data_IF_545963803580
#
_entry.id   IF_545963803580
#
_cell.length_a   1.000
_cell.length_b   1.000
_cell.length_c   1.000
_cell.angle_alpha   90.00
_cell.angle_beta   90.00
_cell.angle_gamma   90.00
#
_symmetry.space_group_name_H-M   'P 1'
#
loop_
_entity.id
_entity.type
_entity.pdbx_description
1 polymer ?
#
# COMPACT_ATOMS: atom_id res chain seq x y z
N UNK A 1 22.71 74.96 -32.97
CA UNK A 1 22.57 73.59 -33.31
C UNK A 1 22.14 73.09 -31.96
N UNK A 2 21.31 72.84 -31.57
CA UNK A 2 21.02 71.24 -30.81
C UNK A 2 21.51 70.26 -30.79
N UNK A 3 21.72 69.40 -29.89
CA UNK A 3 21.28 68.14 -29.20
C UNK A 3 21.77 67.64 -28.19
N UNK A 4 20.21 67.10 -27.31
CA UNK A 4 20.35 66.85 -26.13
C UNK A 4 20.75 65.10 -26.05
N UNK A 5 21.52 64.52 -25.22
CA UNK A 5 21.58 63.33 -24.54
C UNK A 5 20.76 62.83 -23.98
N UNK A 6 19.90 61.86 -24.79
CA UNK A 6 18.70 61.17 -23.94
C UNK A 6 19.11 59.93 -23.44
N UNK A 7 18.85 60.23 -22.18
CA UNK A 7 18.69 58.74 -21.34
C UNK A 7 19.34 57.48 -21.89
N UNK A 8 20.37 57.15 -20.99
CA UNK A 8 20.79 56.26 -21.19
C UNK A 8 20.78 55.34 -20.15
N UNK A 9 20.22 55.86 -18.67
CA UNK A 9 19.86 55.62 -17.70
C UNK A 9 18.89 54.18 -17.79
N UNK A 10 17.92 53.58 -18.50
CA UNK A 10 17.07 53.33 -18.36
C UNK A 10 17.11 51.51 -18.64
N UNK A 11 17.98 51.36 -19.10
CA UNK A 11 18.30 50.00 -19.74
C UNK A 11 18.60 49.33 -18.74
N UNK A 12 19.61 49.41 -17.68
CA UNK A 12 19.98 48.37 -17.10
C UNK A 12 18.88 47.78 -15.85
N UNK A 13 17.95 49.10 -15.31
CA UNK A 13 17.10 48.31 -14.44
C UNK A 13 16.08 47.22 -14.93
N UNK A 14 16.08 47.35 -15.83
CA UNK A 14 14.51 46.16 -16.83
C UNK A 14 15.25 44.95 -16.69
N UNK A 15 16.54 44.98 -16.95
CA UNK A 15 17.28 43.17 -16.76
C UNK A 15 17.18 42.46 -15.66
N UNK A 16 17.32 43.27 -14.31
CA UNK A 16 17.14 42.44 -13.03
C UNK A 16 15.50 42.51 -12.72
N UNK A 17 14.89 43.04 -12.98
CA UNK A 17 13.26 43.22 -12.94
C UNK A 17 12.81 41.87 -13.59
N UNK A 18 13.63 41.08 -14.20
CA UNK A 18 13.13 39.69 -15.15
C UNK A 18 13.56 38.79 -14.88
N UNK A 19 14.45 38.44 -14.00
CA UNK A 19 15.21 37.17 -13.18
C UNK A 19 14.24 36.87 -12.17
N UNK A 20 13.62 38.06 -11.75
CA UNK A 20 12.67 37.32 -10.61
C UNK A 20 11.22 36.27 -11.13
N UNK A 21 11.68 35.80 -12.48
CA UNK A 21 10.28 34.71 -13.04
C UNK A 21 10.40 33.47 -11.68
N UNK A 22 9.67 33.08 -11.28
CA UNK A 22 8.92 31.99 -10.21
C UNK A 22 10.44 31.23 -10.11
N UNK A 23 10.89 31.25 -9.09
CA UNK A 23 11.59 30.27 -8.32
C UNK A 23 10.03 29.44 -7.66
N UNK A 24 9.53 28.61 -8.26
CA UNK A 24 8.53 27.49 -8.03
C UNK A 24 8.99 27.13 -6.76
N UNK A 25 8.45 27.08 -5.46
CA UNK A 25 8.56 26.49 -4.60
C UNK A 25 8.80 25.39 -4.34
N UNK A 26 10.28 24.48 -3.71
CA UNK A 26 10.18 23.26 -3.75
C UNK A 26 9.14 22.71 -2.88
N UNK A 27 9.07 21.40 -3.04
CA UNK A 27 7.63 21.00 -2.53
C UNK A 27 7.98 20.44 -1.40
N UNK A 28 7.77 21.32 0.14
CA UNK A 28 8.52 20.36 1.45
C UNK A 28 7.20 18.90 1.49
N UNK A 29 7.90 18.02 1.62
CA UNK A 29 7.36 16.61 1.88
C UNK A 29 7.22 16.46 3.33
N UNK A 30 6.48 15.61 3.74
CA UNK A 30 6.23 15.50 5.42
C UNK A 30 6.46 13.61 5.05
N UNK A 31 7.86 13.57 5.48
CA UNK A 31 8.19 12.10 5.66
C UNK A 31 7.48 10.85 6.35
N UNK A 32 6.87 10.35 6.08
CA UNK A 32 6.36 9.37 7.06
C UNK A 32 7.29 7.80 7.05
N UNK A 33 7.46 6.84 8.01
CA UNK A 33 8.37 6.03 8.24
C UNK A 33 7.20 4.74 8.32
N UNK A 34 7.08 3.29 7.65
CA UNK A 34 6.32 2.44 8.37
C UNK A 34 6.24 1.10 6.99
N UNK A 35 5.98 0.73 7.80
CA UNK A 35 5.52 -0.79 7.06
C UNK A 35 4.02 -1.12 6.01
N UNK A 36 3.86 -1.14 5.06
CA UNK A 36 3.14 -1.68 4.47
C UNK A 36 2.54 -3.01 3.96
N UNK A 37 3.03 -3.77 4.36
CA UNK A 37 3.54 -5.34 4.11
C UNK A 37 3.59 -6.32 4.88
N UNK A 38 2.47 -6.79 5.87
CA UNK A 38 2.95 -7.37 7.11
C UNK A 38 1.45 -8.40 7.22
N UNK A 39 1.99 -9.63 7.82
CA UNK A 39 0.79 -10.59 8.45
C UNK A 39 1.13 -11.06 9.72
N UNK A 40 -0.31 -11.83 9.95
CA UNK A 40 -0.09 -12.02 10.94
C UNK A 40 -0.92 -13.32 11.18
N UNK A 41 -1.14 -13.75 12.42
CA UNK A 41 -1.87 -15.31 12.31
C UNK A 41 -3.23 -14.78 11.97
N UNK A 42 -3.73 -14.12 11.72
CA UNK A 42 -5.11 -13.55 11.44
C UNK A 42 -5.07 -14.62 9.28
N UNK A 43 -3.76 -14.11 8.71
CA UNK A 43 -3.53 -14.77 7.76
C UNK A 43 -2.16 -16.31 8.03
N UNK A 44 -1.71 -15.89 7.51
CA UNK A 44 0.08 -17.04 7.48
C UNK A 44 0.90 -16.51 8.12
N UNK A 45 1.21 -15.24 8.72
CA UNK A 45 2.17 -14.71 10.02
C UNK A 45 3.03 -15.69 10.64
N UNK A 46 2.47 -16.83 10.38
CA UNK A 46 2.96 -18.07 11.88
C UNK A 46 3.49 -18.75 10.93
N UNK A 47 3.80 -19.18 9.73
CA UNK A 47 3.78 -20.09 9.07
C UNK A 47 2.20 -20.76 8.33
N UNK A 48 2.37 -22.09 7.68
CA UNK A 48 1.11 -22.93 7.28
C UNK A 48 1.14 -23.54 8.16
N UNK A 49 -0.60 -23.95 8.19
CA UNK A 49 -1.13 -24.82 9.01
C UNK A 49 0.19 -26.13 8.96
N UNK A 50 0.30 -27.44 9.98
CA UNK A 50 0.93 -28.46 10.09
C UNK A 50 -0.29 -29.20 8.80
N UNK A 51 0.53 -30.19 8.40
CA UNK A 51 -0.09 -31.64 7.30
C UNK A 51 -1.17 -32.01 7.58
N UNK A 52 -1.78 -31.88 9.29
CA UNK A 52 -3.12 -32.59 9.51
C UNK A 52 -4.20 -31.40 9.84
N UNK A 53 -3.90 -30.01 9.01
CA UNK A 53 -4.99 -29.03 9.26
C UNK A 53 -4.45 -28.45 10.77
N UNK A 54 -3.83 -28.87 11.93
CA UNK A 54 -3.69 -28.31 12.96
C UNK A 54 -2.92 -26.64 13.21
N UNK A 55 -2.93 -25.92 14.07
CA UNK A 55 -1.74 -24.68 14.30
C UNK A 55 -0.65 -24.99 14.56
N UNK A 56 0.88 -24.51 13.94
CA UNK A 56 1.84 -24.40 14.39
C UNK A 56 1.60 -24.28 16.16
N UNK A 57 2.40 -25.12 16.85
CA UNK A 57 1.86 -24.71 18.47
C UNK A 57 2.59 -23.15 18.86
N UNK A 58 2.04 -22.52 20.25
CA UNK A 58 2.40 -21.15 20.54
C UNK A 58 2.02 -20.40 20.52
N UNK A 59 1.78 -19.01 20.88
CA UNK A 59 0.80 -17.89 21.10
C UNK A 59 0.46 -17.28 19.68
N UNK A 60 -0.28 -16.59 19.04
CA UNK A 60 -0.76 -16.34 17.85
C UNK A 60 -0.89 -14.85 17.89
N UNK A 61 -0.22 -13.95 17.12
CA UNK A 61 0.59 -12.74 17.34
C UNK A 61 -0.98 -12.19 16.59
N UNK A 62 -1.50 -11.39 16.66
CA UNK A 62 -2.52 -10.65 16.05
C UNK A 62 -2.48 -9.38 16.04
N UNK A 63 -3.19 -8.54 14.88
CA UNK A 63 -3.06 -7.12 14.40
C UNK A 63 -2.38 -6.34 15.20
N UNK A 64 -3.33 -6.55 16.61
CA UNK A 64 -3.16 -5.53 17.76
C UNK A 64 -1.58 -5.86 18.20
N UNK A 65 -1.10 -7.16 18.33
CA UNK A 65 0.20 -7.42 18.68
C UNK A 65 1.45 -6.70 18.09
N UNK A 66 1.12 -6.66 16.46
CA UNK A 66 2.15 -6.11 15.76
C UNK A 66 2.32 -4.63 15.62
N UNK A 67 0.82 -4.31 15.72
CA UNK A 67 0.90 -2.58 15.98
C UNK A 67 1.21 -2.46 17.01
N UNK A 68 1.37 -3.17 18.55
CA UNK A 68 2.01 -2.29 19.80
C UNK A 68 3.91 -2.49 19.06
N UNK A 69 4.03 -3.41 18.42
CA UNK A 69 5.19 -3.73 18.07
C UNK A 69 5.74 -2.82 17.34
N UNK A 70 5.02 -1.87 16.45
CA UNK A 70 5.78 -1.50 15.28
C UNK A 70 6.00 0.18 15.88
N UNK A 71 4.75 0.18 17.30
CA UNK A 71 4.64 1.70 18.00
C UNK A 71 5.70 1.62 19.15
N UNK A 72 5.80 0.80 20.04
CA UNK A 72 7.31 0.62 20.48
C UNK A 72 8.75 0.54 20.44
N UNK A 73 8.60 0.62 18.67
CA UNK A 73 9.76 0.57 17.93
C UNK A 73 10.22 1.80 18.44
N UNK A 74 9.49 3.00 18.42
CA UNK A 74 9.97 4.45 18.06
C UNK A 74 10.24 4.49 16.82
N UNK A 75 10.15 3.79 15.85
CA UNK A 75 10.85 4.22 14.38
C UNK A 75 10.16 3.70 13.51
N UNK A 76 8.70 3.61 13.59
CA UNK A 76 7.19 3.74 12.65
C UNK A 76 6.60 5.25 12.73
N UNK A 77 5.85 6.09 11.95
CA UNK A 77 4.50 7.13 12.27
C UNK A 77 3.52 5.56 11.73
N UNK A 78 3.61 4.77 10.87
CA UNK A 78 2.52 3.75 10.86
C UNK A 78 2.81 2.27 10.31
N UNK A 79 1.83 1.64 10.13
CA UNK A 79 1.98 0.00 10.10
C UNK A 79 0.64 -0.69 9.41
N UNK A 80 0.95 -1.15 8.65
CA UNK A 80 -0.08 -2.34 8.00
C UNK A 80 0.36 -3.46 8.43
N UNK A 81 -1.38 -3.76 8.81
CA UNK A 81 -1.22 -5.46 8.87
C UNK A 81 -2.28 -5.92 7.35
N UNK A 82 -1.94 -6.17 6.31
CA UNK A 82 -2.15 -6.87 4.99
C UNK A 82 -2.33 -8.51 5.02
N UNK A 83 -3.67 -8.48 5.69
CA UNK A 83 -3.93 -10.30 5.96
C UNK A 83 -3.99 -10.60 4.19
N UNK A 84 -3.38 -11.96 4.12
CA UNK A 84 -3.91 -12.17 2.64
C UNK A 84 -5.68 -12.66 2.80
N UNK A 85 -6.63 -12.09 1.04
CA UNK A 85 -7.77 -12.07 1.12
C UNK A 85 -8.58 -13.67 0.58
N UNK A 86 -7.33 -14.71 0.40
CA UNK A 86 -7.70 -16.12 -0.67
C UNK A 86 -7.00 -17.04 0.08
N UNK A 87 -7.26 -17.98 -0.99
CA UNK A 87 -6.89 -19.81 -0.14
C UNK A 87 -5.58 -20.46 -0.67
N UNK A 88 -4.80 -20.95 0.07
CA UNK A 88 -3.56 -21.00 -0.44
C UNK A 88 -3.01 -22.91 -0.19
N UNK A 89 -3.72 -23.09 -1.31
CA UNK A 89 -2.96 -25.14 -1.95
C UNK A 89 -3.20 -25.56 -0.58
N UNK A 90 -4.47 -25.79 -0.02
CA UNK A 90 -4.85 -26.99 1.23
C UNK A 90 -4.75 -26.35 2.66
N UNK A 91 -4.01 -25.05 2.82
CA UNK A 91 -3.79 -24.50 3.64
C UNK A 91 -5.39 -23.17 3.85
N UNK A 92 -6.22 -23.24 4.41
CA UNK A 92 -6.82 -21.88 5.07
C UNK A 92 -6.76 -20.97 5.58
N UNK A 93 -5.69 -19.55 4.68
CA UNK A 93 -5.61 -18.41 5.71
C UNK A 93 -6.81 -17.66 6.30
N UNK A 94 -6.93 -18.04 7.62
CA UNK A 94 -7.26 -18.01 8.13
C UNK A 94 -8.82 -16.57 8.13
N UNK A 95 -8.19 -15.61 7.71
CA UNK A 95 -9.12 -14.26 7.43
C UNK A 95 -10.57 -14.98 7.19
N UNK A 96 -11.52 -14.16 7.86
CA UNK A 96 -12.83 -14.45 7.50
C UNK A 96 -13.54 -13.23 7.81
N UNK A 97 -14.46 -12.65 7.71
CA UNK A 97 -15.32 -11.36 8.10
C UNK A 97 -15.15 -10.83 9.20
N UNK A 98 -15.57 -11.86 10.29
CA UNK A 98 -14.77 -11.62 11.41
C UNK A 98 -13.75 -11.25 12.72
N UNK A 99 -12.87 -11.89 11.18
CA UNK A 99 -11.67 -11.52 11.66
C UNK A 99 -11.02 -10.25 11.57
N UNK A 100 -11.40 -9.95 10.02
CA UNK A 100 -11.67 -8.76 9.04
C UNK A 100 -11.73 -7.84 9.89
N UNK A 101 -12.83 -7.88 10.38
CA UNK A 101 -13.97 -6.46 11.40
C UNK A 101 -13.07 -6.61 12.71
N UNK A 102 -12.08 -7.46 12.96
CA UNK A 102 -11.77 -7.90 14.60
C UNK A 102 -10.15 -6.92 14.02
N UNK A 103 -9.33 -7.22 13.06
CA UNK A 103 -8.42 -6.70 12.38
C UNK A 103 -8.74 -4.74 12.49
N UNK A 104 -9.97 -4.55 11.56
CA UNK A 104 -9.72 -3.27 11.55
C UNK A 104 -10.40 -2.28 13.14
N UNK A 105 -10.88 -3.07 14.07
CA UNK A 105 -11.12 -2.60 15.32
C UNK A 105 -9.57 -2.32 15.98
N UNK A 106 -8.71 -3.54 16.09
CA UNK A 106 -7.32 -3.23 16.14
C UNK A 106 -7.19 -2.22 15.54
N UNK A 107 -6.74 -2.16 14.56
CA UNK A 107 -6.30 -0.93 13.77
C UNK A 107 -6.69 0.88 14.24
N UNK A 108 -8.07 0.38 14.66
CA UNK A 108 -8.42 1.60 15.20
C UNK A 108 -8.13 1.91 16.54
N UNK A 109 -8.34 0.99 17.28
CA UNK A 109 -7.39 0.89 18.78
C UNK A 109 -5.62 1.34 18.83
N UNK A 110 -5.51 0.50 17.98
CA UNK A 110 -3.68 0.89 17.92
C UNK A 110 -3.27 1.75 17.17
N UNK A 111 -3.60 2.72 16.72
CA UNK A 111 -3.63 4.49 16.28
C UNK A 111 -3.71 5.20 17.42
N UNK A 112 -2.55 6.12 17.29
CA UNK A 112 -2.83 7.29 18.65
C UNK A 112 -2.88 8.74 17.33
N UNK A 113 -3.39 9.70 17.83
CA UNK A 113 -3.31 10.58 17.19
C UNK A 113 -2.17 11.86 16.98
N UNK A 114 -1.74 11.82 15.78
CA UNK A 114 -0.14 12.78 16.07
C UNK A 114 0.87 11.94 16.29
N UNK A 115 1.02 10.82 16.33
CA UNK A 115 2.54 9.96 17.11
C UNK A 115 1.94 8.28 15.98
N UNK A 116 1.25 7.77 15.44
CA UNK A 116 1.49 6.51 15.12
C UNK A 116 -0.04 5.94 14.71
N UNK A 117 0.02 5.57 13.40
CA UNK A 117 -1.24 5.13 12.60
C UNK A 117 -1.27 3.99 12.16
N UNK A 118 -2.03 3.04 12.90
CA UNK A 118 -2.49 1.65 12.28
C UNK A 118 -3.38 1.02 11.39
N UNK A 119 -3.39 0.49 10.76
CA UNK A 119 -3.68 0.53 9.74
C UNK A 119 -4.10 -1.35 9.20
N UNK A 120 -5.68 -1.66 9.00
CA UNK A 120 -5.54 -3.21 8.79
C UNK A 120 -5.94 -2.61 7.28
N UNK A 121 -5.50 -3.95 6.43
CA UNK A 121 -5.19 -4.16 5.15
C UNK A 121 -5.60 -5.41 4.65
N UNK A 122 -5.74 -5.58 3.28
CA UNK A 122 -5.81 -6.82 2.65
C UNK A 122 -4.36 -7.24 2.16
N UNK A 123 -3.94 -7.99 1.50
CA UNK A 123 -3.15 -9.05 0.31
C UNK A 123 -4.36 -9.59 -0.32
N UNK A 124 -4.77 -8.73 -1.34
CA UNK A 124 -5.04 -9.65 -2.49
C UNK A 124 -4.14 -10.26 -3.00
N UNK A 125 -4.35 -11.67 -3.04
CA UNK A 125 -3.63 -12.84 -2.88
C UNK A 125 -4.58 -14.22 -4.46
N UNK A 126 -4.48 -13.63 -5.37
CA UNK A 126 -4.84 -14.55 -6.45
C UNK A 126 -4.46 -15.97 -6.49
N UNK A 127 -5.38 -17.32 -6.57
CA UNK A 127 -4.84 -18.76 -6.87
C UNK A 127 -5.60 -19.05 -7.97
N UNK A 128 -5.08 -20.43 -8.20
CA UNK A 128 -5.09 -21.02 -9.31
C UNK A 128 -5.09 -20.44 -10.92
N UNK A 129 -5.73 -20.32 -11.90
CA UNK A 129 -5.89 -19.54 -12.96
C UNK A 129 -5.02 -18.08 -13.01
N UNK A 130 -5.43 -17.52 -11.83
CA UNK A 130 -4.87 -16.24 -11.72
C UNK A 130 -3.86 -15.80 -10.71
N UNK A 131 -2.74 -16.83 -10.89
CA UNK A 131 -1.46 -16.70 -10.05
C UNK A 131 -0.26 -15.37 -10.79
N UNK A 132 -1.01 -14.10 -10.89
CA UNK A 132 -0.32 -13.40 -11.22
C UNK A 132 0.46 -12.32 -10.51
N UNK A 133 0.22 -12.88 -9.01
CA UNK A 133 1.14 -11.97 -8.31
C UNK A 133 0.08 -11.72 -6.84
N UNK A 134 0.73 -10.83 -6.03
CA UNK A 134 -0.29 -10.18 -5.19
C UNK A 134 -0.07 -8.70 -4.77
N UNK A 135 -1.30 -8.32 -4.70
CA UNK A 135 -0.97 -6.46 -4.37
C UNK A 135 -2.07 -6.36 -2.67
N UNK A 136 -1.53 -5.22 -2.02
CA UNK A 136 -2.28 -5.05 -1.12
C UNK A 136 -3.30 -3.55 -1.61
N UNK A 137 -4.34 -3.93 -0.67
CA UNK A 137 -5.44 -2.67 -0.82
C UNK A 137 -5.81 -1.96 0.72
N UNK A 138 -5.75 -0.75 0.55
CA UNK A 138 -5.79 -0.29 1.85
C UNK A 138 -7.04 0.27 1.86
N UNK A 139 -7.83 0.47 2.90
CA UNK A 139 -9.34 1.27 2.97
C UNK A 139 -10.48 1.17 2.03
N UNK A 140 -10.42 -0.41 2.01
CA UNK A 140 -11.30 -1.68 1.89
C UNK A 140 -12.25 -2.03 3.23
N UNK A 141 -13.33 -2.33 2.27
CA UNK A 141 -14.35 -3.24 3.34
C UNK A 141 -14.34 -4.48 3.14
N UNK A 142 -15.36 -5.59 3.33
CA UNK A 142 -15.22 -7.15 3.06
C UNK A 142 -15.51 -7.36 1.72
N UNK A 143 -15.44 -6.74 0.70
CA UNK A 143 -16.12 -6.86 -0.56
C UNK A 143 -14.98 -7.80 -1.22
N UNK A 144 -13.84 -7.66 -1.01
CA UNK A 144 -12.30 -8.60 -1.38
C UNK A 144 -12.33 -9.91 -0.81
N UNK A 145 -12.98 -10.23 -0.37
CA UNK A 145 -13.26 -12.07 0.41
C UNK A 145 -14.51 -12.79 0.52
N UNK A 146 -14.29 -13.83 0.13
CA UNK A 146 -13.30 -14.47 0.57
C UNK A 146 -12.51 -15.01 -0.64
N UNK A 147 -12.81 -14.91 -1.85
CA UNK A 147 -12.64 -15.75 -3.24
C UNK A 147 -11.93 -14.10 -4.07
N UNK A 148 -10.50 -14.38 -4.58
CA UNK A 148 -9.82 -13.49 -4.99
C UNK A 148 -10.87 -13.20 -6.58
N UNK A 149 -11.54 -12.33 -6.51
CA UNK A 149 -11.88 -11.73 -7.75
C UNK A 149 -10.40 -11.73 -8.94
N UNK A 150 -11.23 -12.13 -10.48
CA UNK A 150 -10.10 -12.05 -11.38
C UNK A 150 -9.45 -10.34 -11.65
N UNK A 151 -8.82 -10.57 -11.73
CA UNK A 151 -7.83 -9.15 -12.01
C UNK A 151 -8.21 -7.87 -12.11
N UNK A 152 -9.16 -7.87 -13.70
CA UNK A 152 -9.42 -6.98 -13.85
C UNK A 152 -10.93 -6.84 -13.54
N UNK A 153 -11.83 -7.06 -12.86
CA UNK A 153 -13.41 -7.38 -12.21
C UNK A 153 -12.24 -6.33 -10.22
N UNK A 154 -11.14 -7.07 -10.08
CA UNK A 154 -10.47 -6.50 -9.02
C UNK A 154 -10.21 -4.62 -9.16
N UNK A 155 -9.25 -4.21 -10.16
CA UNK A 155 -9.59 -3.30 -10.94
C UNK A 155 -10.97 -2.18 -10.80
N UNK A 156 -11.31 -2.76 -11.64
CA UNK A 156 -13.26 -2.38 -11.88
C UNK A 156 -13.33 -2.07 -10.10
N UNK A 157 -13.14 -2.77 -9.16
CA UNK A 157 -13.90 -2.66 -8.06
C UNK A 157 -13.31 -1.68 -7.06
N UNK A 158 -11.61 -1.65 -7.18
CA UNK A 158 -11.01 -0.45 -6.00
C UNK A 158 -10.66 0.64 -7.19
N UNK A 159 -10.72 1.00 -8.57
CA UNK A 159 -11.54 2.04 -9.25
C UNK A 159 -12.30 3.04 -8.81
N UNK A 160 -13.09 2.08 -8.68
CA UNK A 160 -15.06 2.83 -8.46
C UNK A 160 -14.76 2.97 -7.16
N UNK A 161 -14.04 3.23 -5.95
CA UNK A 161 -14.14 3.14 -4.60
C UNK A 161 -13.32 4.44 -4.48
N UNK A 162 -13.70 5.45 -3.87
CA UNK A 162 -13.29 6.61 -3.01
C UNK A 162 -12.49 6.17 -2.10
N UNK A 163 -11.26 7.06 -2.08
CA UNK A 163 -10.15 6.56 -0.96
C UNK A 163 -9.71 5.43 -1.21
N UNK A 164 -9.50 4.14 -1.58
CA UNK A 164 -9.13 2.65 -2.01
C UNK A 164 -7.62 2.98 -2.56
N UNK A 165 -6.69 2.92 -1.57
CA UNK A 165 -5.44 2.62 -2.09
C UNK A 165 -4.94 1.15 -2.12
N UNK A 166 -4.29 0.84 -3.78
CA UNK A 166 -3.82 -0.18 -3.89
C UNK A 166 -2.17 -0.31 -3.98
N UNK A 167 -1.65 -1.47 -3.85
CA UNK A 167 -0.13 -1.50 -4.51
C UNK A 167 0.10 -2.76 -5.24
N UNK A 168 1.12 -2.74 -6.36
CA UNK A 168 1.47 -4.04 -6.02
C UNK A 168 2.82 -4.42 -5.25
N UNK A 169 2.43 -5.27 -4.56
CA UNK A 169 3.38 -6.20 -3.84
C UNK A 169 4.84 -6.70 -4.24
N UNK A 170 4.79 -8.03 -4.56
CA UNK A 170 5.18 -8.90 -4.99
C UNK A 170 4.90 -9.59 -6.30
N UNK A 171 5.84 -10.26 -7.61
CA UNK A 171 5.13 -11.00 -8.57
C UNK A 171 5.25 -12.37 -7.65
N UNK A 172 4.36 -12.74 -8.74
CA UNK A 172 4.12 -14.58 -8.04
C UNK A 172 5.16 -15.35 -8.25
N UNK A 173 6.16 -15.30 -7.02
CA UNK A 173 8.02 -15.53 -6.85
C UNK A 173 7.96 -17.08 -6.90
N UNK A 174 6.73 -18.06 -7.30
CA UNK A 174 6.65 -19.56 -7.06
C UNK A 174 6.67 -20.52 -8.36
N UNK A 175 6.25 -19.70 -9.05
CA UNK A 175 6.51 -20.40 -10.29
C UNK A 175 7.37 -20.18 -11.62
N UNK A 176 7.97 -20.60 -12.67
CA UNK A 176 9.15 -20.56 -13.69
C UNK A 176 7.98 -19.44 -14.46
N UNK A 177 8.80 -17.98 -14.73
CA UNK A 177 7.95 -17.11 -15.62
C UNK A 177 7.15 -15.96 -14.38
N UNK A 178 8.14 -15.30 -13.67
CA UNK A 178 7.59 -14.93 -12.78
C UNK A 178 6.82 -13.47 -12.66
N UNK A 179 5.44 -13.37 -13.04
CA UNK A 179 4.62 -12.04 -12.42
C UNK A 179 3.05 -11.72 -13.03
N UNK A 180 2.87 -10.48 -13.01
CA UNK A 180 1.76 -9.76 -12.77
C UNK A 180 1.36 -9.39 -14.54
N UNK A 181 1.02 -10.21 -15.30
CA UNK A 181 1.42 -10.65 -16.63
C UNK A 181 3.12 -11.14 -16.86
N UNK A 182 3.58 -11.46 -16.54
CA UNK A 182 5.15 -11.20 -16.58
C UNK A 182 5.93 -9.88 -17.26
N UNK A 183 6.24 -9.15 -16.60
CA UNK A 183 6.82 -7.35 -16.96
C UNK A 183 8.29 -7.77 -17.00
N UNK A 184 8.74 -7.59 -18.80
CA UNK A 184 9.10 -6.23 -19.54
C UNK A 184 8.71 -6.26 -20.70
N UNK A 185 7.28 -6.54 -20.72
CA UNK A 185 6.31 -6.72 -22.32
C UNK A 185 4.53 -6.09 -22.19
N UNK A 186 4.39 -5.39 -21.32
CA UNK A 186 2.82 -5.38 -21.61
C UNK A 186 2.51 -4.06 -22.55
N UNK A 187 0.96 -4.73 -23.22
CA UNK A 187 0.71 -3.85 -24.46
C UNK A 187 0.01 -3.38 -24.48
N UNK A 188 -1.01 -2.32 -25.58
CA UNK A 188 -1.24 -0.94 -25.46
C UNK A 188 -2.95 -1.23 -25.82
N UNK A 189 -3.57 -2.31 -25.53
CA UNK A 189 -4.70 -2.52 -25.70
C UNK A 189 -5.74 -1.83 -24.39
N UNK A 190 -5.47 -1.40 -23.33
CA UNK A 190 -6.41 -1.28 -22.04
C UNK A 190 -6.06 0.01 -21.31
N UNK A 191 -6.59 1.28 -22.43
CA UNK A 191 -7.02 1.70 -21.51
C UNK A 191 -8.28 2.21 -22.68
#
# INVERSE_FOLDING_TARGET
MQRNPIRVAGIFALACALYAFGQASVPEYNIYYGDNHAHTSYSDGMGRRNPDGTAPPGRRPTPADAFAQARASGLADYFVASEHSGYARGAYFNLNPALWESARKMADEGSKDGAFIAIAGLEYSPQGKFLEGHMNVFNTGSELYPDPHPREEFYDLIANKDGVVAQWNHPALQYDLNNFKQFSGWTPARN
#
